data_IF_510238153661
#
_entry.id   IF_510238153661
#
_cell.length_a   1.000
_cell.length_b   1.000
_cell.length_c   1.000
_cell.angle_alpha   90.00
_cell.angle_beta   90.00
_cell.angle_gamma   90.00
#
_symmetry.space_group_name_H-M   'P 1'
#
loop_
_entity.id
_entity.type
_entity.pdbx_description
1 polymer ?
#
# COMPACT_ATOMS: atom_id res chain seq x y z
N UNK A 1 -6.15 -1.31 31.54
CA UNK A 1 -7.36 -1.58 32.56
C UNK A 1 -8.36 -0.58 32.51
N UNK A 2 -8.89 -0.32 31.52
CA UNK A 2 -10.22 1.32 32.06
C UNK A 2 -11.25 0.88 32.70
N UNK A 3 -11.32 1.49 33.79
CA UNK A 3 -12.78 1.24 34.89
C UNK A 3 -13.42 2.01 34.58
N UNK A 4 -14.69 1.36 33.24
CA UNK A 4 -15.68 1.76 32.65
C UNK A 4 -16.35 0.66 31.93
N UNK A 5 -17.03 -0.11 32.56
CA UNK A 5 -17.55 -0.76 31.43
C UNK A 5 -19.33 -0.48 31.27
N UNK A 6 -18.84 0.61 30.22
CA UNK A 6 -20.08 1.20 29.34
C UNK A 6 -20.46 0.25 28.29
N UNK A 7 -21.48 -0.11 28.08
CA UNK A 7 -21.66 -0.54 27.10
C UNK A 7 -22.15 0.26 25.88
N UNK A 8 -21.29 -0.01 24.68
CA UNK A 8 -21.32 0.98 23.53
C UNK A 8 -22.70 0.59 22.75
N UNK A 9 -23.54 1.52 22.77
CA UNK A 9 -24.93 1.32 22.37
C UNK A 9 -25.34 1.65 20.32
N UNK A 10 -24.16 1.83 19.87
CA UNK A 10 -23.89 1.84 18.42
C UNK A 10 -22.76 1.59 17.72
N UNK A 11 -23.29 1.26 16.40
CA UNK A 11 -21.90 0.48 15.61
C UNK A 11 -21.06 1.16 15.57
N UNK A 12 -21.14 2.81 15.26
CA UNK A 12 -19.90 3.56 15.27
C UNK A 12 -19.17 4.22 16.31
N UNK A 13 -19.63 3.77 17.69
CA UNK A 13 -18.80 3.61 18.55
C UNK A 13 -17.88 2.27 19.11
N UNK A 14 -18.58 1.51 18.29
CA UNK A 14 -17.55 0.05 18.36
C UNK A 14 -16.25 0.74 17.88
N UNK A 15 -16.31 0.87 16.40
CA UNK A 15 -15.37 1.32 15.21
C UNK A 15 -14.54 2.66 16.37
N UNK A 16 -15.44 3.50 16.66
CA UNK A 16 -14.05 4.71 17.47
C UNK A 16 -13.32 3.99 18.73
N UNK A 17 -14.13 2.97 19.40
CA UNK A 17 -13.33 2.35 20.63
C UNK A 17 -12.20 1.46 19.74
N UNK A 18 -12.37 0.42 19.02
CA UNK A 18 -11.17 -0.38 17.89
C UNK A 18 -10.31 0.77 17.40
N UNK A 19 -10.80 2.06 16.66
CA UNK A 19 -9.63 2.61 16.36
C UNK A 19 -8.63 3.51 17.02
N UNK A 20 -9.30 4.26 18.40
CA UNK A 20 -8.27 4.78 19.12
C UNK A 20 -7.88 3.44 20.06
N UNK A 21 -8.03 2.44 20.11
CA UNK A 21 -7.03 1.22 20.76
C UNK A 21 -5.46 1.15 19.76
N UNK A 22 -6.29 1.11 18.79
CA UNK A 22 -4.70 0.89 17.60
C UNK A 22 -4.23 2.19 17.11
N UNK A 23 -4.35 3.34 17.60
CA UNK A 23 -3.91 4.39 17.27
C UNK A 23 -3.28 4.21 18.47
N UNK A 24 -3.39 4.44 19.81
CA UNK A 24 -3.12 4.34 20.88
C UNK A 24 -1.74 3.25 20.98
N UNK A 25 -2.16 1.68 20.57
CA UNK A 25 -1.38 1.15 20.24
C UNK A 25 -0.05 1.01 19.42
N UNK A 26 -0.10 1.12 18.09
CA UNK A 26 0.94 1.76 17.37
C UNK A 26 1.43 3.57 16.78
N UNK A 27 0.63 4.11 17.31
CA UNK A 27 0.74 5.49 17.26
C UNK A 27 1.66 5.96 18.48
N UNK A 28 2.76 6.60 18.04
CA UNK A 28 3.13 7.44 18.71
C UNK A 28 3.67 8.61 18.55
N UNK A 29 2.96 9.76 19.21
CA UNK A 29 3.12 11.50 18.62
C UNK A 29 4.37 12.19 19.60
N UNK A 30 4.92 12.09 18.68
CA UNK A 30 6.84 12.45 18.66
C UNK A 30 6.58 13.78 18.31
N UNK A 31 6.40 15.01 18.59
CA UNK A 31 7.12 16.42 17.37
C UNK A 31 8.55 15.47 17.21
N UNK A 32 8.44 15.71 15.86
CA UNK A 32 9.69 15.51 14.88
C UNK A 32 10.34 16.77 14.34
N UNK A 33 11.71 16.85 14.71
CA UNK A 33 12.31 17.96 14.16
C UNK A 33 12.28 18.43 13.07
N UNK A 34 12.14 19.73 12.35
CA UNK A 34 12.15 20.02 11.09
C UNK A 34 13.60 18.75 10.28
N UNK A 35 13.53 19.14 9.17
CA UNK A 35 14.36 18.06 8.53
C UNK A 35 15.64 18.82 8.28
N UNK A 36 16.66 18.95 9.42
CA UNK A 36 17.74 18.77 9.28
C UNK A 36 18.90 18.99 7.96
N UNK A 37 18.35 19.74 6.86
CA UNK A 37 19.45 19.76 5.63
C UNK A 37 20.93 19.46 5.63
N UNK A 38 21.62 19.76 6.80
CA UNK A 38 22.75 19.31 6.74
C UNK A 38 23.19 18.11 7.25
N UNK A 39 22.34 17.44 7.54
CA UNK A 39 22.41 15.62 8.13
C UNK A 39 22.36 14.82 6.61
N UNK A 40 20.96 15.90 5.80
CA UNK A 40 21.20 14.95 3.97
C UNK A 40 22.47 15.23 3.97
N UNK A 41 23.09 15.95 3.49
CA UNK A 41 23.97 16.73 2.90
C UNK A 41 25.17 15.49 2.94
N UNK A 42 25.22 14.98 4.39
CA UNK A 42 26.32 13.88 5.08
C UNK A 42 26.14 12.27 5.01
N UNK A 43 24.95 12.11 4.89
CA UNK A 43 24.29 10.97 4.04
C UNK A 43 25.22 10.20 2.63
N UNK A 44 25.14 9.16 3.23
CA UNK A 44 25.65 7.94 1.87
C UNK A 44 24.57 8.54 0.56
N UNK A 45 24.84 9.12 -0.63
CA UNK A 45 23.94 9.23 -1.82
C UNK A 45 24.21 7.72 -2.68
N UNK A 46 22.25 7.29 -3.12
CA UNK A 46 23.01 6.69 -3.75
C UNK A 46 23.63 6.18 -5.00
N UNK A 47 23.99 5.65 -5.76
CA UNK A 47 24.57 5.30 -6.56
C UNK A 47 24.16 5.85 -7.59
N UNK A 48 24.95 6.49 -8.61
CA UNK A 48 23.46 7.04 -10.17
C UNK A 48 22.83 5.71 -10.35
N UNK A 49 23.62 4.66 -10.90
CA UNK A 49 22.34 3.24 -11.81
C UNK A 49 21.05 3.17 -10.73
N UNK A 50 21.80 3.35 -9.21
CA UNK A 50 20.70 3.13 -8.31
C UNK A 50 19.61 4.25 -8.23
N UNK A 51 19.91 5.43 -8.72
CA UNK A 51 18.82 6.59 -8.65
C UNK A 51 18.25 6.18 -10.22
N UNK A 52 19.21 6.09 -11.10
CA UNK A 52 18.53 5.96 -12.61
C UNK A 52 17.37 4.61 -12.72
N UNK A 53 17.37 3.14 -11.44
CA UNK A 53 16.38 2.39 -11.70
C UNK A 53 15.19 3.02 -10.70
N UNK A 54 15.81 3.97 -10.16
CA UNK A 54 14.08 4.39 -8.62
C UNK A 54 13.73 5.19 -9.69
N UNK A 55 14.00 6.13 -10.77
CA UNK A 55 13.20 6.37 -11.89
C UNK A 55 12.85 6.43 -12.80
N UNK A 56 13.45 4.57 -12.92
CA UNK A 56 12.83 3.94 -14.36
C UNK A 56 11.26 3.57 -14.62
N UNK A 57 10.71 3.77 -15.64
CA UNK A 57 9.52 3.06 -15.75
C UNK A 57 9.01 2.15 -15.23
N UNK A 58 7.94 1.95 -14.65
CA UNK A 58 7.61 0.20 -14.67
C UNK A 58 7.51 -0.74 -15.70
N UNK A 59 7.73 -1.83 -15.42
CA UNK A 59 7.87 -3.09 -16.31
C UNK A 59 6.51 -3.53 -16.57
N UNK A 60 6.43 -4.50 -17.69
CA UNK A 60 5.43 -5.36 -17.46
C UNK A 60 6.21 -6.66 -16.86
N UNK A 61 7.01 -6.61 -16.61
CA UNK A 61 7.71 -7.87 -16.37
C UNK A 61 7.24 -7.62 -14.12
N UNK A 62 7.92 -6.91 -13.73
CA UNK A 62 7.34 -5.98 -12.65
C UNK A 62 6.03 -6.02 -12.05
N UNK A 63 5.10 -5.92 -12.86
CA UNK A 63 3.61 -5.78 -12.75
C UNK A 63 3.06 -7.45 -12.51
N UNK A 64 3.34 -8.16 -13.70
CA UNK A 64 3.48 -9.22 -13.55
C UNK A 64 3.74 -10.49 -12.36
N UNK A 65 4.94 -10.03 -12.18
CA UNK A 65 5.74 -10.82 -10.80
C UNK A 65 5.16 -10.59 -9.63
N UNK A 66 4.39 -8.71 -9.15
CA UNK A 66 4.21 -8.46 -8.04
C UNK A 66 2.64 -9.15 -7.85
N UNK A 67 2.01 -9.29 -8.86
CA UNK A 67 0.63 -9.90 -9.09
C UNK A 67 0.73 -11.39 -8.77
N UNK A 68 1.91 -11.97 -9.28
CA UNK A 68 2.35 -13.59 -9.08
C UNK A 68 2.95 -13.67 -7.25
N UNK A 69 3.53 -12.63 -7.00
CA UNK A 69 3.91 -12.84 -5.69
C UNK A 69 2.66 -12.69 -4.48
N UNK A 70 1.58 -12.26 -4.88
CA UNK A 70 0.42 -11.93 -3.59
C UNK A 70 -0.12 -13.72 -3.73
N UNK A 71 -0.62 -14.20 -2.42
CA UNK A 71 -0.65 -14.98 -2.15
C UNK A 71 -2.13 -15.47 -2.41
N UNK A 72 -2.46 -16.48 -2.76
CA UNK A 72 -3.93 -17.58 -3.91
C UNK A 72 -4.85 -16.41 -2.74
N UNK A 73 -4.90 -17.03 -1.47
CA UNK A 73 -5.97 -16.69 -0.78
C UNK A 73 -6.59 -15.17 -0.71
N UNK A 74 -5.93 -14.31 -1.58
CA UNK A 74 -5.91 -12.90 -1.15
C UNK A 74 -6.97 -12.17 -2.05
N UNK A 75 -7.98 -11.82 -1.58
CA UNK A 75 -8.86 -10.96 -2.58
C UNK A 75 -9.28 -9.28 -1.79
N UNK A 76 -9.42 -8.59 -2.55
CA UNK A 76 -9.59 -7.02 -2.45
C UNK A 76 -11.04 -7.00 -1.38
N UNK A 77 -11.57 -8.05 -1.23
CA UNK A 77 -12.87 -7.70 -0.34
C UNK A 77 -13.71 -9.70 -0.33
N UNK A 78 -14.95 -9.31 0.59
CA UNK A 78 -15.44 -10.94 0.31
C UNK A 78 -16.31 -11.79 -0.89
N UNK A 79 -16.78 -9.90 -1.74
CA UNK A 79 -16.93 -10.39 -2.94
C UNK A 79 -15.80 -10.02 -3.98
N UNK A 80 -14.78 -10.31 -3.80
CA UNK A 80 -13.77 -9.69 -5.13
C UNK A 80 -13.14 -10.47 -5.67
N UNK A 81 -12.93 -10.68 -6.65
CA UNK A 81 -11.97 -12.02 -6.87
C UNK A 81 -10.33 -12.70 -6.41
N UNK A 82 -9.82 -13.11 -5.91
CA UNK A 82 -8.54 -13.60 -5.54
C UNK A 82 -7.57 -13.67 -6.82
N UNK A 83 -6.43 -13.21 -6.04
CA UNK A 83 -5.43 -13.25 -7.09
C UNK A 83 -4.87 -14.49 -7.48
N UNK A 84 -5.38 -15.76 -7.39
CA UNK A 84 -5.75 -16.84 -7.85
C UNK A 84 -6.19 -16.81 -8.91
N UNK A 85 -7.87 -16.22 -9.54
CA UNK A 85 -8.18 -15.91 -10.35
C UNK A 85 -7.53 -15.20 -11.45
N UNK A 86 -6.71 -14.19 -11.20
CA UNK A 86 -5.88 -13.41 -12.33
C UNK A 86 -5.23 -14.24 -12.47
N UNK A 87 -4.17 -14.87 -11.31
CA UNK A 87 -2.94 -15.45 -12.31
C UNK A 87 -3.66 -16.67 -13.04
N UNK A 88 -4.52 -17.10 -12.67
CA UNK A 88 -5.10 -18.23 -13.88
C UNK A 88 -5.41 -17.82 -14.93
N UNK A 89 -5.83 -16.72 -15.59
CA UNK A 89 -6.50 -15.88 -16.56
C UNK A 89 -5.23 -14.83 -17.19
N UNK A 90 -4.28 -14.74 -16.36
CA UNK A 90 -2.92 -13.96 -17.06
C UNK A 90 -3.06 -14.00 -18.87
N UNK A 91 -2.92 -14.77 -19.16
CA UNK A 91 -3.02 -14.73 -20.68
C UNK A 91 -4.04 -13.49 -21.43
N UNK A 92 -5.41 -14.27 -20.28
CA UNK A 92 -6.49 -13.09 -21.02
C UNK A 92 -6.56 -11.99 -20.38
N UNK A 93 -6.42 -11.24 -19.28
CA UNK A 93 -6.11 -10.06 -18.49
C UNK A 93 -5.07 -9.04 -18.62
N UNK A 94 -3.80 -9.72 -18.96
CA UNK A 94 -2.77 -9.36 -18.90
C UNK A 94 -2.78 -7.44 -19.70
N UNK A 95 -3.32 -7.74 -20.82
CA UNK A 95 -2.91 -6.28 -21.46
C UNK A 95 -4.20 -5.46 -21.02
N UNK A 96 -4.75 -5.38 -20.67
CA UNK A 96 -5.52 -4.98 -19.75
C UNK A 96 -5.10 -4.00 -18.25
N UNK A 97 -4.52 -5.21 -17.57
CA UNK A 97 -3.97 -5.18 -16.25
C UNK A 97 -2.71 -4.22 -16.39
N UNK A 98 -1.70 -4.82 -17.55
CA UNK A 98 -0.66 -3.80 -17.79
C UNK A 98 -0.92 -2.32 -17.88
N UNK A 99 -2.03 -2.04 -18.74
CA UNK A 99 -2.65 -0.41 -19.92
C UNK A 99 -2.85 0.01 -17.78
N UNK A 100 -3.50 -0.18 -17.68
CA UNK A 100 -4.06 0.20 -16.06
C UNK A 100 -3.45 0.79 -15.10
N UNK A 101 -2.24 -0.54 -14.93
CA UNK A 101 -1.15 -0.18 -13.74
C UNK A 101 -0.37 1.09 -14.35
N UNK A 102 0.35 0.90 -15.33
CA UNK A 102 0.92 1.85 -16.12
C UNK A 102 0.59 3.12 -16.26
N UNK A 103 -0.87 3.40 -16.39
CA UNK A 103 -1.21 4.55 -16.78
C UNK A 103 -1.13 5.03 -15.43
N UNK A 104 -1.75 4.56 -14.39
CA UNK A 104 -1.83 4.93 -12.64
C UNK A 104 0.01 4.75 -12.95
N UNK A 105 0.70 4.67 -12.78
CA UNK A 105 2.08 5.30 -12.43
C UNK A 105 2.49 6.26 -13.58
N UNK A 106 1.91 6.74 -14.29
CA UNK A 106 2.12 7.88 -15.17
C UNK A 106 1.12 9.46 -14.67
N UNK A 107 -0.08 8.83 -14.10
CA UNK A 107 -0.92 9.72 -14.16
C UNK A 107 -1.54 10.21 -12.94
N UNK A 108 -1.04 9.47 -11.49
CA UNK A 108 -1.74 8.98 -10.39
C UNK A 108 -2.94 8.72 -10.08
N UNK A 109 -3.89 8.58 -11.37
CA UNK A 109 -4.98 8.03 -11.44
C UNK A 109 -5.23 6.72 -12.13
N UNK A 110 -6.57 5.83 -11.07
CA UNK A 110 -7.19 4.85 -11.79
C UNK A 110 -8.01 4.93 -13.20
N UNK A 111 -8.05 4.18 -13.99
CA UNK A 111 -8.82 4.87 -15.51
C UNK A 111 -10.35 4.15 -14.57
N UNK A 112 -10.81 5.12 -15.09
CA UNK A 112 -12.35 5.06 -15.13
C UNK A 112 -13.22 4.51 -16.13
#
# INVERSE_FOLDING_TARGET
MREDVSLTKSLDDVGDVFVNFFVDLFGSHVDTLDLDHSVLSIGPLIEPAAHDGLLAPITDKEIKDALFDIGDDKALGPDGFSSAFFKANWSIVEKDMVRVIKEFFRTGKMLK
#
